data_IF_742388690854
#
_entry.id   IF_742388690854
#
_cell.length_a   1.000
_cell.length_b   1.000
_cell.length_c   1.000
_cell.angle_alpha   90.00
_cell.angle_beta   90.00
_cell.angle_gamma   90.00
#
_symmetry.space_group_name_H-M   'P 1'
#
loop_
_entity.id
_entity.type
_entity.pdbx_description
1 polymer ?
#
# COMPACT_ATOMS: atom_id res chain seq x y z
N UNK A 1 13.30 -3.66 -5.60
CA UNK A 1 13.08 -4.27 -7.28
C UNK A 1 11.83 -5.18 -7.31
N UNK A 2 11.73 -6.00 -5.82
CA UNK A 2 9.87 -6.51 -5.62
C UNK A 2 8.62 -5.79 -4.92
N UNK A 3 9.00 -5.03 -4.54
CA UNK A 3 8.25 -4.01 -3.94
C UNK A 3 7.75 -2.81 -5.61
N UNK A 4 8.11 -2.45 -5.98
CA UNK A 4 8.03 -2.48 -7.53
C UNK A 4 6.63 -3.09 -8.21
N UNK A 5 7.56 -4.42 -8.24
CA UNK A 5 6.86 -5.68 -9.07
C UNK A 5 5.44 -5.69 -8.42
N UNK A 6 5.35 -5.55 -6.77
CA UNK A 6 3.99 -5.68 -6.40
C UNK A 6 3.12 -4.51 -6.41
N UNK A 7 3.70 -3.73 -6.23
CA UNK A 7 2.75 -2.58 -6.86
C UNK A 7 2.37 -2.38 -8.19
N UNK A 8 2.93 -3.06 -9.35
CA UNK A 8 2.47 -3.11 -10.52
C UNK A 8 1.45 -4.01 -10.81
N UNK A 9 1.64 -5.33 -10.17
CA UNK A 9 -0.01 -6.28 -10.02
C UNK A 9 -1.02 -5.58 -9.40
N UNK A 10 -0.40 -5.34 -8.18
CA UNK A 10 -2.10 -4.71 -7.63
C UNK A 10 -2.56 -3.50 -8.18
N UNK A 11 -1.83 -2.62 -8.48
CA UNK A 11 -2.45 -1.71 -9.38
C UNK A 11 -3.51 -1.65 -10.78
N UNK A 12 -2.56 -2.83 -11.38
CA UNK A 12 -3.06 -3.54 -12.96
C UNK A 12 -4.96 -3.30 -12.68
N UNK A 13 -5.81 -3.99 -11.29
CA UNK A 13 -7.16 -4.04 -11.04
C UNK A 13 -7.51 -2.49 -10.74
N UNK A 14 -6.86 -1.75 -10.38
CA UNK A 14 -7.62 -0.14 -10.17
C UNK A 14 -7.75 0.17 -11.35
N UNK A 15 -6.53 0.40 -12.36
CA UNK A 15 -6.59 1.10 -13.87
C UNK A 15 -7.66 0.14 -14.82
N UNK A 16 -7.85 -1.07 -14.60
CA UNK A 16 -8.69 -1.77 -15.46
C UNK A 16 -10.04 -1.94 -15.13
N UNK A 17 -10.22 -1.63 -13.75
CA UNK A 17 -11.75 -1.42 -12.86
C UNK A 17 -12.75 -1.01 -13.54
N UNK A 18 -12.76 -0.49 -14.66
CA UNK A 18 -13.64 0.58 -14.99
C UNK A 18 -14.81 -0.26 -16.57
N UNK A 19 -13.26 -1.18 -16.87
CA UNK A 19 -13.53 -2.06 -17.79
C UNK A 19 -14.04 -3.55 -17.86
N UNK A 20 -13.09 -3.76 -16.57
CA UNK A 20 -13.67 -5.07 -15.62
C UNK A 20 -15.26 -4.60 -15.11
N UNK A 21 -15.55 -3.96 -14.69
CA UNK A 21 -17.33 -3.54 -14.26
C UNK A 21 -18.26 -3.60 -15.72
N UNK A 22 -17.93 -3.27 -16.53
CA UNK A 22 -18.53 -2.95 -17.20
C UNK A 22 -18.58 -4.36 -18.31
N UNK A 23 -17.71 -5.50 -18.56
CA UNK A 23 -17.54 -6.98 -19.12
C UNK A 23 -18.23 -7.44 -17.97
N UNK A 24 -18.00 -7.67 -16.67
CA UNK A 24 -18.83 -8.55 -15.64
C UNK A 24 -19.88 -8.14 -15.36
N UNK A 25 -20.61 -6.85 -15.76
CA UNK A 25 -21.93 -6.11 -14.81
C UNK A 25 -21.59 -6.19 -13.42
N UNK A 26 -20.76 -5.59 -12.67
CA UNK A 26 -20.71 -5.12 -12.02
C UNK A 26 -20.88 -4.05 -11.19
N UNK A 27 -21.48 -3.92 -10.10
CA UNK A 27 -21.42 -2.78 -9.39
C UNK A 27 -20.12 -1.86 -8.68
N UNK A 28 -20.36 -0.57 -8.76
CA UNK A 28 -19.05 -0.08 -8.12
C UNK A 28 -18.78 -0.62 -6.53
N UNK A 29 -19.69 -1.00 -5.70
CA UNK A 29 -19.97 -2.33 -4.51
C UNK A 29 -18.88 -3.01 -4.68
N UNK A 30 -19.41 -3.78 -5.25
CA UNK A 30 -18.85 -4.71 -6.27
C UNK A 30 -17.49 -4.91 -6.19
N UNK A 31 -17.13 -3.97 -7.00
CA UNK A 31 -15.51 -3.66 -7.35
C UNK A 31 -14.68 -3.41 -6.50
N UNK A 32 -15.53 -2.54 -5.38
CA UNK A 32 -14.72 -2.28 -4.15
C UNK A 32 -14.21 -3.26 -3.01
N UNK A 33 -15.34 -4.35 -3.05
CA UNK A 33 -15.67 -5.49 -2.12
C UNK A 33 -14.47 -6.68 -2.50
N UNK A 34 -14.13 -6.81 -4.07
CA UNK A 34 -13.31 -7.63 -4.72
C UNK A 34 -11.91 -6.85 -4.18
N UNK A 35 -11.34 -5.63 -4.21
CA UNK A 35 -10.58 -5.24 -3.76
C UNK A 35 -10.29 -4.85 -2.12
N UNK A 36 -11.50 -4.79 -1.14
CA UNK A 36 -11.49 -5.14 -0.14
C UNK A 36 -10.85 -6.41 0.46
N UNK A 37 -11.47 -7.62 -0.38
CA UNK A 37 -10.81 -8.94 0.28
C UNK A 37 -9.64 -9.49 -0.39
N UNK A 38 -8.75 -8.83 -1.38
CA UNK A 38 -7.62 -8.87 -1.50
C UNK A 38 -6.46 -7.74 -0.71
N UNK A 39 -7.44 -6.79 -0.15
CA UNK A 39 -6.28 -6.21 0.90
C UNK A 39 -6.86 -7.01 2.43
N UNK A 40 -7.80 -7.74 2.46
CA UNK A 40 -7.81 -8.83 3.95
C UNK A 40 -7.06 -9.62 3.67
N UNK A 41 -6.94 -10.61 2.54
CA UNK A 41 -6.11 -11.66 2.17
C UNK A 41 -4.89 -10.90 2.36
N UNK A 42 -4.38 -10.20 2.19
CA UNK A 42 -2.87 -9.64 2.32
C UNK A 42 -2.50 -9.59 3.74
N UNK A 43 -3.48 -9.05 4.51
CA UNK A 43 -2.63 -9.08 6.09
C UNK A 43 -2.91 -10.47 6.59
N UNK A 44 -3.52 -11.37 6.14
CA UNK A 44 -3.19 -12.62 6.14
C UNK A 44 -2.05 -13.50 5.83
N UNK A 45 -1.75 -12.97 4.38
CA UNK A 45 -0.59 -13.69 4.01
C UNK A 45 0.63 -12.87 4.40
N UNK A 46 0.68 -11.83 4.89
CA UNK A 46 1.70 -11.37 5.59
C UNK A 46 1.98 -11.95 6.94
N UNK A 47 1.40 -12.70 7.71
CA UNK A 47 1.22 -13.62 8.87
C UNK A 47 1.63 -14.89 8.23
N UNK A 48 0.87 -15.21 7.73
CA UNK A 48 1.46 -16.78 7.06
C UNK A 48 2.64 -16.74 6.58
N UNK A 49 2.85 -15.80 5.22
CA UNK A 49 4.61 -16.04 4.81
C UNK A 49 5.66 -15.29 5.84
N UNK A 50 5.36 -14.47 6.90
CA UNK A 50 5.99 -14.20 8.09
C UNK A 50 6.82 -15.53 8.29
N UNK A 51 5.80 -16.27 9.04
CA UNK A 51 5.97 -17.58 9.63
C UNK A 51 7.05 -18.48 8.50
N UNK A 52 6.95 -18.06 7.40
CA UNK A 52 7.13 -19.43 6.70
C UNK A 52 8.66 -18.54 6.67
N UNK A 53 8.88 -17.44 6.31
CA UNK A 53 10.25 -16.43 5.82
C UNK A 53 11.11 -17.11 7.54
N UNK A 54 10.74 -16.76 8.27
CA UNK A 54 11.23 -17.54 9.37
C UNK A 54 11.48 -18.46 9.89
N UNK A 55 10.72 -19.33 9.28
CA UNK A 55 11.37 -21.15 9.54
C UNK A 55 12.02 -21.53 8.34
N UNK A 56 11.91 -20.85 7.20
CA UNK A 56 12.45 -21.60 5.88
C UNK A 56 13.94 -20.65 5.15
N UNK A 57 13.35 -19.68 5.11
CA UNK A 57 14.06 -18.43 4.70
C UNK A 57 13.82 -17.21 4.02
N UNK A 58 13.99 -16.13 4.54
CA UNK A 58 13.71 -14.62 3.31
C UNK A 58 13.57 -14.37 1.79
N UNK A 59 14.77 -15.19 1.43
CA UNK A 59 14.92 -14.91 -0.08
C UNK A 59 13.86 -16.31 -0.24
N UNK A 60 13.67 -17.09 -0.04
CA UNK A 60 12.45 -18.26 -0.11
C UNK A 60 10.99 -17.69 -0.06
N UNK A 61 10.96 -17.06 1.19
CA UNK A 61 9.49 -16.64 1.19
C UNK A 61 9.53 -15.24 0.26
N UNK A 62 10.08 -14.55 -0.56
CA UNK A 62 10.28 -13.50 -1.11
C UNK A 62 9.73 -14.21 -2.59
N UNK A 63 10.14 -15.47 -2.96
CA UNK A 63 10.52 -16.14 -3.88
C UNK A 63 8.86 -16.02 -3.71
N UNK A 64 8.33 -17.30 -2.73
CA UNK A 64 7.37 -17.93 -3.14
C UNK A 64 6.34 -16.95 -2.99
N UNK A 65 6.21 -15.72 -2.77
CA UNK A 65 5.22 -14.54 -2.50
C UNK A 65 4.91 -13.93 -3.81
N UNK A 66 6.28 -13.79 -4.44
CA UNK A 66 5.82 -13.03 -5.54
C UNK A 66 5.05 -14.28 -6.83
N UNK A 67 5.85 -15.64 -6.66
CA UNK A 67 5.43 -16.55 -7.57
C UNK A 67 3.63 -16.62 -7.76
N UNK A 68 3.49 -16.81 -6.21
CA UNK A 68 2.36 -16.88 -5.50
C UNK A 68 1.04 -15.40 -6.35
N UNK A 69 1.24 -14.29 -5.95
CA UNK A 69 1.10 -13.19 -6.67
C UNK A 69 1.07 -12.57 -8.47
N UNK A 70 1.42 -13.47 -8.68
CA UNK A 70 1.74 -12.81 -10.32
C UNK A 70 1.24 -13.97 -11.02
N UNK A 71 1.25 -15.39 -10.85
CA UNK A 71 0.46 -16.24 -11.05
C UNK A 71 -1.11 -16.23 -10.68
N UNK A 72 -1.41 -15.55 -9.66
CA UNK A 72 -2.62 -15.17 -9.73
C UNK A 72 -3.04 -13.71 -10.20
N UNK A 73 -2.14 -13.16 -10.34
CA UNK A 73 -2.37 -11.83 -11.22
C UNK A 73 -3.04 -12.43 -12.41
N UNK A 74 -2.14 -13.03 -13.19
CA UNK A 74 -2.49 -14.06 -14.78
C UNK A 74 -3.85 -14.44 -14.42
N UNK A 75 -4.19 -15.06 -13.70
CA UNK A 75 -5.14 -15.81 -13.42
C UNK A 75 -6.37 -15.16 -13.64
N UNK A 76 -6.66 -13.66 -13.02
CA UNK A 76 -7.62 -13.02 -13.15
C UNK A 76 -8.23 -13.07 -14.20
N UNK A 77 -7.66 -12.73 -15.41
CA UNK A 77 -7.34 -12.90 -16.78
C UNK A 77 -8.19 -14.01 -17.08
N UNK A 78 -8.11 -15.19 -16.94
CA UNK A 78 -8.89 -15.46 -17.56
C UNK A 78 -10.54 -16.02 -16.63
N UNK A 79 -10.36 -15.38 -15.82
CA UNK A 79 -11.97 -15.01 -15.03
C UNK A 79 -13.15 -14.65 -16.03
N UNK A 80 -14.34 -15.57 -15.83
CA UNK A 80 -15.56 -15.71 -16.28
C UNK A 80 -16.63 -15.20 -15.40
N UNK A 81 -16.49 -14.61 -14.40
CA UNK A 81 -17.42 -14.47 -13.27
C UNK A 81 -16.77 -13.71 -12.30
N UNK A 82 -17.64 -12.88 -11.48
CA UNK A 82 -17.18 -12.31 -10.29
C UNK A 82 -16.63 -13.14 -9.13
N UNK A 83 -16.81 -14.26 -9.35
CA UNK A 83 -16.82 -15.52 -8.26
C UNK A 83 -15.22 -15.72 -8.03
N UNK A 84 -15.33 -16.06 -9.77
CA UNK A 84 -13.72 -16.65 -9.83
C UNK A 84 -12.78 -15.60 -9.89
N UNK A 85 -12.95 -14.39 -10.31
CA UNK A 85 -12.47 -13.44 -10.17
C UNK A 85 -11.93 -13.21 -8.57
N UNK A 86 -13.05 -13.37 -7.47
CA UNK A 86 -12.86 -13.07 -6.06
C UNK A 86 -12.06 -14.10 -5.58
N UNK A 87 -12.09 -15.33 -6.22
CA UNK A 87 -11.16 -16.83 -5.68
C UNK A 87 -9.70 -15.96 -5.99
N UNK A 88 -9.80 -15.59 -7.38
CA UNK A 88 -8.18 -15.53 -7.68
C UNK A 88 -7.29 -14.34 -7.23
N UNK A 89 -8.52 -13.47 -6.44
CA UNK A 89 -8.06 -12.45 -6.25
C UNK A 89 -7.48 -12.55 -4.27
N UNK A 90 -8.43 -13.14 -3.80
CA UNK A 90 -7.75 -13.88 -2.47
C UNK A 90 -6.36 -14.64 -2.54
N UNK A 91 -6.06 -15.62 -3.78
CA UNK A 91 -4.91 -15.75 -3.50
C UNK A 91 -3.63 -15.03 -3.60
N UNK A 92 -3.54 -14.03 -4.90
CA UNK A 92 -3.34 -13.17 -5.18
C UNK A 92 -2.58 -12.41 -3.90
N UNK A 93 -3.48 -11.61 -3.17
CA UNK A 93 -3.73 -10.97 -1.73
C UNK A 93 -2.75 -11.91 -0.75
N UNK A 94 -2.82 -13.04 -0.86
CA UNK A 94 -2.03 -13.76 0.26
C UNK A 94 -0.74 -13.71 -0.32
N UNK A 95 -0.19 -13.93 -1.64
CA UNK A 95 1.38 -13.90 -2.29
C UNK A 95 1.69 -12.02 -1.94
N UNK A 96 0.56 -11.49 -2.20
CA UNK A 96 1.33 -9.95 -2.00
C UNK A 96 1.29 -9.56 -0.46
N UNK A 97 0.54 -9.99 0.30
CA UNK A 97 1.37 -9.78 1.57
C UNK A 97 2.84 -10.49 2.45
N UNK A 98 2.91 -11.54 1.78
CA UNK A 98 4.50 -11.96 2.32
C UNK A 98 5.57 -11.38 1.34
N UNK A 99 5.32 -10.25 0.36
CA UNK A 99 6.62 -9.29 -0.29
C UNK A 99 7.54 -8.78 0.66
N UNK A 100 6.18 -7.73 1.25
CA UNK A 100 6.51 -6.45 2.17
C UNK A 100 7.56 -6.97 2.96
N UNK A 101 6.67 -7.86 4.05
CA UNK A 101 7.36 -8.69 5.29
C UNK A 101 8.76 -9.14 4.68
N UNK A 102 8.96 -9.99 3.83
CA UNK A 102 10.16 -10.68 3.63
C UNK A 102 11.25 -9.73 2.66
N UNK A 103 10.66 -8.95 1.96
CA UNK A 103 11.64 -7.79 1.54
C UNK A 103 11.95 -6.85 2.44
N UNK A 104 11.29 -6.23 3.39
CA UNK A 104 11.21 -5.88 4.31
C UNK A 104 12.87 -6.18 5.73
N UNK A 105 12.44 -7.63 6.04
CA UNK A 105 13.34 -8.11 6.60
C UNK A 105 14.59 -8.28 5.73
N UNK A 106 14.74 -9.02 4.59
CA UNK A 106 16.43 -8.90 4.04
C UNK A 106 16.70 -7.87 3.40
N UNK A 107 16.45 -7.05 3.63
CA UNK A 107 16.93 -5.11 3.69
C UNK A 107 17.41 -4.92 5.19
N UNK A 108 17.08 -4.86 5.91
CA UNK A 108 17.26 -4.92 7.41
C UNK A 108 18.26 -6.01 7.64
N UNK A 109 18.45 -6.95 7.14
CA UNK A 109 19.48 -7.81 7.53
C UNK A 109 20.98 -7.93 7.17
N UNK A 110 20.67 -7.46 5.61
CA UNK A 110 21.66 -7.51 4.76
C UNK A 110 22.62 -5.71 4.51
N UNK A 111 22.02 -4.62 5.15
CA UNK A 111 22.12 -3.61 4.70
C UNK A 111 22.97 -3.00 6.60
N UNK A 112 24.40 -2.28 6.36
CA UNK A 112 24.56 -1.88 7.52
C UNK A 112 23.41 -0.80 8.29
N UNK A 113 23.75 -1.18 9.62
CA UNK A 113 22.74 -0.05 10.85
C UNK A 113 22.46 1.44 10.07
N UNK A 114 23.75 2.19 9.79
CA UNK A 114 23.81 3.55 9.31
C UNK A 114 22.92 3.66 8.02
N UNK A 115 22.90 2.95 6.75
CA UNK A 115 21.86 3.04 5.70
C UNK A 115 20.92 2.36 5.24
N UNK A 116 20.58 1.35 6.66
CA UNK A 116 19.21 0.85 6.94
C UNK A 116 17.96 1.12 6.60
N UNK A 117 18.07 2.72 7.22
CA UNK A 117 16.68 3.62 7.04
C UNK A 117 16.23 3.80 5.30
N UNK A 118 17.72 4.47 4.78
CA UNK A 118 17.90 4.69 3.54
C UNK A 118 17.38 3.86 2.15
N UNK A 119 17.90 2.34 2.56
CA UNK A 119 17.25 1.78 1.61
C UNK A 119 16.04 1.39 2.19
N UNK A 120 15.53 1.12 2.99
CA UNK A 120 13.96 1.25 3.18
C UNK A 120 13.56 2.21 2.41
N UNK A 121 13.41 3.45 2.36
CA UNK A 121 12.74 4.49 2.39
C UNK A 121 13.29 4.21 0.55
N UNK A 122 13.97 3.80 0.10
CA UNK A 122 14.08 3.67 -1.09
C UNK A 122 13.16 2.60 -1.39
N UNK A 123 13.31 1.53 -0.94
CA UNK A 123 12.07 0.31 -1.16
C UNK A 123 10.88 0.68 -1.22
N UNK A 124 10.18 1.59 -0.42
CA UNK A 124 9.16 1.97 -0.51
C UNK A 124 9.00 3.20 -1.27
N UNK A 125 9.76 3.81 -2.11
CA UNK A 125 9.71 4.78 -3.09
C UNK A 125 9.29 4.01 -4.29
N UNK A 126 9.80 2.67 -4.65
CA UNK A 126 9.70 1.91 -5.56
C UNK A 126 7.95 1.91 -6.08
N UNK A 127 7.34 1.87 -4.47
CA UNK A 127 6.31 1.24 -4.88
C UNK A 127 5.23 2.56 -6.39
N UNK A 128 5.85 3.75 -6.22
CA UNK A 128 5.44 4.64 -7.49
C UNK A 128 5.90 4.08 -8.51
N UNK A 129 6.86 3.91 -9.10
CA UNK A 129 7.66 3.32 -10.24
C UNK A 129 6.94 2.23 -10.60
N UNK A 130 6.56 1.24 -9.79
CA UNK A 130 5.53 -0.20 -10.12
C UNK A 130 3.93 0.58 -10.51
N UNK A 131 3.62 1.29 -10.17
CA UNK A 131 2.21 1.65 -10.50
C UNK A 131 2.24 3.01 -11.72
N UNK A 132 3.33 3.63 -11.80
CA UNK A 132 3.76 4.30 -12.59
C UNK A 132 4.03 3.11 -14.36
N UNK A 133 4.55 2.47 -14.08
CA UNK A 133 4.89 0.92 -14.55
C UNK A 133 3.55 0.50 -15.59
N UNK A 134 2.56 0.13 -14.44
CA UNK A 134 1.15 -0.25 -14.37
C UNK A 134 0.43 -0.23 -15.22
N UNK A 135 0.30 1.71 -15.04
CA UNK A 135 -0.03 2.85 -15.95
C UNK A 135 -0.02 2.68 -17.64
N UNK A 136 1.40 2.57 -17.46
CA UNK A 136 1.81 2.90 -18.83
C UNK A 136 1.26 1.45 -19.93
N UNK A 137 1.33 0.33 -18.97
CA UNK A 137 1.02 -1.07 -19.74
C UNK A 137 -0.30 -0.95 -20.17
N UNK A 138 -1.17 -0.65 -18.77
CA UNK A 138 -2.96 -0.61 -19.15
C UNK A 138 -2.65 0.63 -20.53
N UNK A 139 -2.54 1.47 -20.48
CA UNK A 139 -2.46 2.57 -21.03
C UNK A 139 -2.22 1.96 -23.25
N UNK A 140 -1.59 1.32 -23.04
CA UNK A 140 -0.95 0.79 -24.10
C UNK A 140 -1.72 -0.65 -24.52
N UNK A 141 -1.83 -1.43 -23.13
CA UNK A 141 -2.63 -2.86 -23.62
C UNK A 141 -3.98 -2.77 -23.68
N UNK A 142 -4.59 -1.99 -22.81
CA UNK A 142 -6.22 -2.24 -22.54
C UNK A 142 -6.82 -1.77 -23.95
N UNK A 143 -6.50 -0.77 -24.65
CA UNK A 143 -7.34 -0.16 -25.69
C UNK A 143 -7.69 -0.94 -26.87
N UNK A 144 -6.41 -2.22 -27.40
CA UNK A 144 -6.16 -2.76 -28.21
C UNK A 144 -6.42 -4.29 -27.80
N UNK A 145 -6.42 -4.92 -26.48
CA UNK A 145 -6.18 -6.36 -26.46
C UNK A 145 -7.20 -6.83 -25.27
N UNK A 146 -7.82 -5.56 -24.56
CA UNK A 146 -9.01 -4.97 -23.30
C UNK A 146 -8.15 -5.63 -22.20
N UNK A 147 -9.21 -5.87 -20.82
CA UNK A 147 -8.44 -5.72 -19.34
C UNK A 147 -7.82 -7.56 -19.04
N UNK A 148 -8.36 -8.27 -19.55
CA UNK A 148 -7.86 -9.62 -19.77
C UNK A 148 -5.82 -9.78 -20.04
N UNK A 149 -6.02 -9.42 -21.01
CA UNK A 149 -4.54 -8.77 -21.43
C UNK A 149 -3.38 -8.45 -20.71
N UNK A 150 -4.25 -7.21 -20.15
CA UNK A 150 -3.73 -6.42 -18.61
C UNK A 150 -2.70 -7.32 -17.66
N UNK A 151 -4.12 -8.38 -17.37
CA UNK A 151 -3.94 -8.99 -16.38
C UNK A 151 -2.48 -10.07 -16.95
N UNK A 152 -2.53 -10.76 -17.83
CA UNK A 152 -1.62 -11.31 -18.21
C UNK A 152 -0.12 -11.02 -18.26
N UNK A 153 0.01 -9.69 -18.58
CA UNK A 153 1.50 -8.92 -18.27
C UNK A 153 1.66 -9.10 -16.58
N UNK A 154 1.01 -9.46 -16.03
CA UNK A 154 0.99 -9.62 -14.40
C UNK A 154 2.13 -10.86 -14.24
N UNK A 155 1.79 -11.84 -15.10
CA UNK A 155 2.84 -12.99 -14.93
C UNK A 155 4.45 -12.62 -15.10
N UNK A 156 4.93 -11.66 -15.34
CA UNK A 156 6.48 -11.06 -15.52
C UNK A 156 6.75 -10.75 -14.47
N UNK A 157 6.41 -10.62 -13.45
CA UNK A 157 7.54 -10.38 -12.04
C UNK A 157 7.81 -11.46 -11.84
N UNK A 158 6.88 -13.06 -11.94
CA UNK A 158 7.35 -14.38 -12.06
C UNK A 158 8.39 -14.72 -12.26
N UNK A 159 8.80 -13.90 -13.52
CA UNK A 159 10.13 -14.10 -14.27
C UNK A 159 11.65 -13.88 -13.31
N UNK A 160 11.11 -12.57 -12.63
CA UNK A 160 12.11 -12.25 -11.66
C UNK A 160 12.33 -12.66 -10.79
N UNK A 161 11.81 -13.86 -10.23
CA UNK A 161 12.00 -14.84 -9.62
C UNK A 161 13.02 -15.61 -9.72
N UNK A 162 13.51 -16.00 -11.10
CA UNK A 162 15.13 -16.70 -11.43
C UNK A 162 16.11 -16.20 -11.07
N UNK A 163 16.14 -14.91 -11.46
CA UNK A 163 16.91 -13.75 -11.09
C UNK A 163 17.35 -13.68 -9.82
N UNK A 164 16.30 -13.55 -8.85
CA UNK A 164 16.24 -13.61 -7.59
C UNK A 164 17.00 -14.74 -7.03
N UNK A 165 16.41 -16.17 -7.36
CA UNK A 165 17.55 -17.16 -6.89
C UNK A 165 18.73 -17.74 -7.09
N UNK A 166 19.37 -16.94 -8.23
CA UNK A 166 20.49 -17.19 -9.07
C UNK A 166 21.21 -15.80 -8.54
N UNK A 167 21.21 -15.05 -7.60
CA UNK A 167 21.83 -13.37 -7.37
C UNK A 167 21.57 -13.60 -5.78
N UNK A 168 21.01 -13.86 -5.27
CA UNK A 168 20.13 -13.75 -3.15
C UNK A 168 20.86 -15.27 -2.92
N UNK A 169 21.17 -15.16 -1.53
CA UNK A 169 21.29 -15.78 -0.34
C UNK A 169 21.00 -15.60 0.28
N UNK A 170 20.54 -16.21 1.90
CA UNK A 170 20.03 -16.13 2.76
C UNK A 170 21.07 -15.35 3.59
N UNK A 171 20.56 -14.48 4.32
CA UNK A 171 20.97 -13.71 5.39
C UNK A 171 21.91 -14.46 6.58
N UNK A 172 23.17 -14.00 6.46
CA UNK A 172 24.01 -14.53 7.88
C UNK A 172 23.11 -14.86 8.86
N UNK A 173 22.55 -13.48 8.98
CA UNK A 173 22.11 -13.09 10.31
C UNK A 173 20.57 -14.22 10.83
N UNK A 174 20.30 -14.64 9.79
CA UNK A 174 19.03 -15.53 9.71
C UNK A 174 19.76 -16.61 9.85
N UNK A 175 20.86 -17.37 9.16
CA UNK A 175 20.91 -18.67 9.37
C UNK A 175 21.64 -18.70 10.76
N UNK A 176 22.03 -17.73 11.37
CA UNK A 176 22.57 -17.94 12.64
C UNK A 176 21.84 -18.01 13.46
N UNK A 177 20.58 -17.15 13.26
CA UNK A 177 19.78 -17.15 14.46
C UNK A 177 18.45 -18.23 14.23
N UNK A 178 18.45 -19.33 13.00
CA UNK A 178 17.92 -20.19 12.62
C UNK A 178 18.64 -21.77 14.08
N UNK A 179 19.72 -21.15 14.07
CA UNK A 179 20.62 -22.58 14.79
C UNK A 179 20.25 -22.16 16.57
N UNK A 180 19.69 -20.81 17.28
CA UNK A 180 19.85 -20.33 18.12
C UNK A 180 18.10 -20.58 18.54
N UNK A 181 17.54 -20.86 19.03
CA UNK A 181 16.47 -20.83 19.95
C UNK A 181 15.89 -19.64 20.64
N UNK A 182 16.08 -18.55 20.10
CA UNK A 182 15.57 -17.56 20.54
C UNK A 182 14.04 -16.95 21.15
N UNK A 183 13.52 -17.14 22.04
CA UNK A 183 12.27 -16.76 22.71
C UNK A 183 11.93 -15.33 21.75
N UNK A 184 11.12 -15.21 21.13
CA UNK A 184 10.13 -13.99 20.39
C UNK A 184 9.68 -13.38 21.80
N UNK A 185 9.97 -11.76 21.93
CA UNK A 185 9.41 -11.22 22.97
C UNK A 185 7.85 -11.52 22.81
N UNK A 186 7.50 -11.17 24.28
CA UNK A 186 5.68 -11.85 24.59
C UNK A 186 5.12 -10.77 23.54
N UNK A 187 4.29 -11.36 22.93
CA UNK A 187 3.18 -10.55 22.22
C UNK A 187 2.47 -9.84 22.82
N UNK A 188 1.52 -10.10 24.40
CA UNK A 188 1.51 -9.44 25.24
C UNK A 188 1.89 -8.50 25.98
N UNK A 189 3.49 -8.27 25.72
CA UNK A 189 4.26 -7.25 26.56
C UNK A 189 4.34 -5.56 25.76
N UNK A 190 3.38 -5.66 24.56
CA UNK A 190 3.06 -4.21 24.17
C UNK A 190 1.89 -3.74 24.11
N UNK A 191 0.58 -5.07 25.41
CA UNK A 191 -0.36 -4.28 25.95
C UNK A 191 -0.18 -3.94 27.68
N UNK A 192 1.07 -3.76 27.82
CA UNK A 192 1.64 -3.11 29.35
C UNK A 192 0.58 -2.12 29.66
N UNK A 193 0.85 -2.06 31.05
CA UNK A 193 -0.31 -0.96 31.17
C UNK A 193 0.28 0.07 30.53
N UNK A 194 1.70 0.47 30.69
CA UNK A 194 2.59 1.60 30.27
C UNK A 194 2.63 1.86 28.91
N UNK A 195 2.12 1.11 27.87
CA UNK A 195 2.34 0.95 25.98
C UNK A 195 0.84 1.05 25.72
N UNK A 196 -0.13 0.06 26.44
CA UNK A 196 -1.24 -0.61 25.65
C UNK A 196 -1.75 0.87 25.03
N UNK A 197 -2.38 2.32 25.76
CA UNK A 197 -2.83 3.19 25.28
C UNK A 197 -2.18 3.80 24.09
N UNK A 198 -0.81 3.79 23.96
CA UNK A 198 -0.14 4.34 22.79
C UNK A 198 -0.04 3.07 21.69
N UNK A 199 0.37 1.95 21.76
CA UNK A 199 0.23 1.07 20.79
C UNK A 199 -1.73 1.03 20.10
N UNK A 200 -2.71 1.52 21.08
CA UNK A 200 -4.15 1.66 19.83
C UNK A 200 -4.11 2.72 19.34
N UNK A 201 -3.60 3.91 20.08
CA UNK A 201 -3.77 5.09 19.64
C UNK A 201 -2.67 4.87 18.16
N UNK A 202 -1.58 4.70 18.23
CA UNK A 202 -0.49 3.97 16.86
C UNK A 202 -1.41 3.86 16.01
N UNK A 203 -1.97 2.45 16.37
CA UNK A 203 -2.90 1.64 15.31
C UNK A 203 -3.63 2.17 14.89
N UNK A 204 -4.50 2.99 15.49
CA UNK A 204 -5.77 3.71 14.95
C UNK A 204 -5.35 4.58 14.47
N UNK A 205 -4.22 5.29 14.37
CA UNK A 205 -3.80 6.69 13.70
C UNK A 205 -3.24 5.82 12.37
N UNK A 206 -2.42 4.69 11.85
CA UNK A 206 -2.28 3.90 11.35
C UNK A 206 -3.13 3.34 10.14
N UNK A 207 -3.93 2.89 10.65
CA UNK A 207 -5.44 2.78 10.43
C UNK A 207 -5.99 3.41 9.51
N UNK A 208 -6.32 4.57 10.02
CA UNK A 208 -7.26 5.78 9.65
C UNK A 208 -5.95 6.61 8.38
N UNK A 209 -4.42 6.49 8.23
CA UNK A 209 -3.80 7.14 7.24
C UNK A 209 -4.00 6.07 6.11
N UNK A 210 -4.26 4.23 6.34
CA UNK A 210 -3.91 3.20 5.68
C UNK A 210 -5.65 3.16 5.03
N UNK A 211 -6.66 3.48 5.65
CA UNK A 211 -8.09 3.55 5.11
C UNK A 211 -8.00 4.65 4.31
N UNK A 212 -7.72 5.62 4.48
CA UNK A 212 -7.75 6.70 3.65
C UNK A 212 -7.04 7.13 2.19
N UNK A 213 -6.00 6.42 2.37
CA UNK A 213 -4.82 6.35 1.12
C UNK A 213 -5.54 5.31 0.17
N UNK A 214 -5.88 3.95 0.96
CA UNK A 214 -6.64 3.09 0.21
C UNK A 214 -7.65 3.43 -0.61
N UNK A 215 -8.80 3.99 0.31
CA UNK A 215 -9.76 4.28 -0.42
C UNK A 215 -10.04 5.28 -1.10
N UNK A 216 -9.03 6.39 -1.25
CA UNK A 216 -8.62 7.13 -2.38
C UNK A 216 -8.15 6.51 -3.75
N UNK A 217 -7.24 5.72 -3.51
CA UNK A 217 -5.88 6.07 -4.64
C UNK A 217 -6.36 4.85 -5.32
N UNK A 218 -7.19 3.96 -4.88
CA UNK A 218 -7.47 2.35 -5.45
C UNK A 218 -8.61 3.24 -6.25
N UNK A 219 -9.53 4.01 -6.33
CA UNK A 219 -10.60 4.37 -7.01
C UNK A 219 -10.42 5.52 -7.62
N UNK A 220 -9.26 6.16 -8.10
CA UNK A 220 -8.66 7.21 -8.39
C UNK A 220 -8.61 6.98 -10.27
N UNK A 221 -8.05 6.03 -10.71
CA UNK A 221 -8.34 5.16 -12.13
C UNK A 221 -9.71 5.05 -12.51
N UNK A 222 -10.57 4.58 -12.07
CA UNK A 222 -12.08 4.73 -12.28
C UNK A 222 -12.65 6.03 -12.10
N UNK A 223 -12.47 6.97 -11.02
CA UNK A 223 -13.22 8.01 -11.12
C UNK A 223 -12.71 8.92 -12.59
N UNK A 224 -11.53 9.12 -12.79
CA UNK A 224 -11.09 9.58 -13.86
C UNK A 224 -11.67 9.10 -15.02
N UNK A 225 -12.06 8.05 -15.23
CA UNK A 225 -12.29 7.08 -16.24
C UNK A 225 -13.68 6.74 -16.90
N UNK A 226 -14.88 7.12 -15.80
CA UNK A 226 -16.07 6.83 -15.52
C UNK A 226 -16.68 7.84 -16.22
N UNK A 227 -17.43 7.44 -17.61
CA UNK A 227 -18.61 8.76 -17.77
C UNK A 227 -18.80 9.87 -16.84
N UNK A 228 -18.95 11.26 -17.20
CA UNK A 228 -19.98 12.06 -15.91
C UNK A 228 -20.85 11.80 -15.79
N UNK A 229 -21.59 11.26 -16.69
CA UNK A 229 -22.98 10.67 -15.98
C UNK A 229 -23.02 9.54 -14.80
N UNK A 230 -21.53 8.81 -14.86
CA UNK A 230 -22.15 8.01 -13.79
C UNK A 230 -21.20 8.82 -12.40
N UNK A 231 -20.76 9.92 -12.75
CA UNK A 231 -19.90 10.79 -11.31
C UNK A 231 -18.56 10.86 -11.74
N UNK A 232 -17.68 9.75 -13.26
CA UNK A 232 -16.56 10.15 -13.10
C UNK A 232 -16.31 11.60 -13.65
N UNK A 233 -15.21 11.18 -14.63
CA UNK A 233 -13.96 12.56 -15.20
C UNK A 233 -14.59 12.52 -16.96
N UNK A 234 -14.89 11.06 -17.40
CA UNK A 234 -14.93 11.07 -18.29
C UNK A 234 -13.36 10.91 -19.40
N UNK A 235 -12.39 10.88 -18.52
CA UNK A 235 -11.05 10.98 -19.55
C UNK A 235 -10.35 9.89 -20.48
N UNK A 236 -9.99 9.72 -21.29
CA UNK A 236 -9.24 8.60 -21.93
C UNK A 236 -8.53 7.82 -21.35
N UNK A 237 -8.03 6.87 -21.93
CA UNK A 237 -7.33 5.67 -20.94
C UNK A 237 -5.34 6.47 -21.01
N UNK A 238 -5.13 7.24 -21.94
CA UNK A 238 -4.05 8.07 -22.01
C UNK A 238 -3.61 9.17 -21.30
N UNK A 239 -5.20 9.91 -21.50
CA UNK A 239 -5.09 11.44 -20.37
C UNK A 239 -5.16 10.68 -18.66
N UNK A 240 -5.50 10.10 -18.80
CA UNK A 240 -5.97 9.04 -17.29
C UNK A 240 -4.72 8.60 -16.92
N UNK A 241 -3.66 7.93 -17.79
CA UNK A 241 -2.62 7.58 -17.13
C UNK A 241 -1.34 8.71 -17.03
N UNK A 242 -1.35 9.65 -18.27
CA UNK A 242 -0.71 11.07 -17.64
C UNK A 242 -0.64 11.82 -16.10
N UNK A 243 -1.97 11.68 -16.03
CA UNK A 243 -2.49 12.05 -14.62
C UNK A 243 -1.85 11.52 -13.38
N UNK A 244 -2.39 9.49 -13.63
CA UNK A 244 -1.91 9.09 -12.41
C UNK A 244 0.15 8.84 -12.77
N UNK A 245 0.39 9.09 -13.70
CA UNK A 245 2.14 9.07 -13.79
C UNK A 245 2.27 10.90 -12.82
N UNK A 246 2.09 11.56 -13.71
CA UNK A 246 1.97 12.86 -12.67
C UNK A 246 2.20 12.85 -11.41
N UNK A 247 0.57 11.72 -10.07
CA UNK A 247 0.58 11.59 -9.23
C UNK A 247 1.89 10.52 -8.80
N UNK A 248 2.66 9.80 -9.38
CA UNK A 248 3.11 8.68 -8.69
C UNK A 248 4.71 9.51 -8.64
N UNK A 249 4.87 10.83 -9.17
CA UNK A 249 5.75 11.96 -9.45
C UNK A 249 6.15 12.25 -8.07
N UNK A 250 4.77 12.69 -7.54
CA UNK A 250 4.26 13.11 -6.52
C UNK A 250 4.50 12.33 -5.41
N UNK A 251 3.97 11.46 -5.47
CA UNK A 251 4.24 10.14 -4.31
C UNK A 251 5.76 10.38 -4.19
N UNK A 252 6.84 9.37 -5.21
CA UNK A 252 7.96 9.49 -5.17
C UNK A 252 8.63 10.32 -4.36
N UNK A 253 8.34 12.04 -4.83
CA UNK A 253 9.21 12.97 -3.82
C UNK A 253 8.67 12.92 -2.52
N UNK A 254 7.41 12.47 -2.14
CA UNK A 254 6.44 12.47 -0.56
C UNK A 254 7.05 11.38 0.41
N UNK A 255 7.52 10.23 -0.49
CA UNK A 255 8.70 8.71 0.03
C UNK A 255 10.04 9.32 0.92
N UNK A 256 10.56 10.11 -0.39
CA UNK A 256 11.51 11.01 -0.40
C UNK A 256 11.88 12.16 0.97
N UNK A 257 11.23 12.57 0.51
CA UNK A 257 11.53 14.47 1.35
C UNK A 257 10.67 14.30 3.09
N UNK A 258 9.20 13.18 2.98
CA UNK A 258 8.82 12.95 4.53
C UNK A 258 10.22 13.19 5.33
N UNK A 259 11.41 11.82 5.69
CA UNK A 259 12.37 11.08 6.10
C UNK A 259 13.06 12.67 6.63
N UNK A 260 13.60 13.62 5.49
CA UNK A 260 14.20 15.01 5.51
C UNK A 260 13.66 15.91 6.47
N UNK A 261 11.66 16.14 5.83
CA UNK A 261 11.46 16.92 6.67
C UNK A 261 11.02 16.52 8.28
N UNK A 262 10.80 15.25 8.50
CA UNK A 262 10.60 15.19 9.63
C UNK A 262 11.87 15.16 10.71
N UNK A 263 13.10 14.95 10.03
CA UNK A 263 14.11 14.95 11.17
C UNK A 263 14.61 16.18 11.10
N UNK A 264 13.93 17.17 10.92
CA UNK A 264 14.33 18.88 11.30
C UNK A 264 13.51 19.42 12.02
N UNK A 265 12.09 18.67 11.54
CA UNK A 265 10.55 19.86 12.19
C UNK A 265 10.29 18.70 13.51
N UNK A 266 10.62 17.81 13.77
CA UNK A 266 9.93 16.66 14.46
C UNK A 266 9.23 15.88 13.76
N UNK A 267 8.84 14.60 14.41
CA UNK A 267 7.74 13.63 13.59
C UNK A 267 6.51 13.88 13.67
N UNK A 268 6.39 14.31 14.66
CA UNK A 268 4.56 14.78 15.25
C UNK A 268 4.06 16.32 14.26
N UNK A 269 5.13 16.74 14.39
CA UNK A 269 4.39 18.50 13.73
C UNK A 269 4.41 17.83 12.32
N UNK A 270 5.51 17.05 11.25
CA UNK A 270 5.66 16.64 9.79
C UNK A 270 4.24 15.44 9.80
N UNK A 271 3.62 14.73 10.55
CA UNK A 271 3.12 13.83 10.58
C UNK A 271 1.88 15.07 10.26
N UNK A 272 1.12 15.14 11.57
CA UNK A 272 0.12 16.49 11.58
C UNK A 272 -0.19 17.05 10.06
N UNK A 273 0.64 18.01 9.87
CA UNK A 273 1.10 18.83 8.50
C UNK A 273 0.23 18.13 7.40
N UNK A 274 1.02 16.79 7.24
CA UNK A 274 1.43 15.86 5.74
C UNK A 274 -0.37 15.58 6.05
N UNK A 275 -0.84 14.91 6.85
CA UNK A 275 -2.41 14.30 6.70
C UNK A 275 -2.90 15.30 6.85
N UNK A 276 -3.32 17.03 7.50
CA UNK A 276 -4.12 17.69 7.63
C UNK A 276 -4.21 18.38 5.81
N UNK A 277 -2.58 18.42 5.19
CA UNK A 277 -2.78 18.70 3.14
C UNK A 277 -3.08 17.52 2.98
N UNK A 278 -3.03 16.49 2.87
CA UNK A 278 -3.68 15.58 2.37
C UNK A 278 -5.24 15.21 2.63
N UNK A 279 -5.80 15.76 3.38
CA UNK A 279 -7.14 15.96 3.43
C UNK A 279 -7.95 17.01 2.86
N UNK A 280 -7.14 18.24 2.83
CA UNK A 280 -7.54 19.26 2.17
C UNK A 280 -7.39 19.68 0.70
N UNK A 281 -6.49 18.84 0.11
CA UNK A 281 -5.65 18.49 -1.31
C UNK A 281 -6.73 17.51 -2.09
N UNK A 282 -7.36 16.58 -0.99
CA UNK A 282 -8.38 15.36 -1.67
C UNK A 282 -9.51 16.43 -1.23
N UNK A 283 -10.41 17.08 -0.68
CA UNK A 283 -11.32 18.19 -0.72
C UNK A 283 -11.00 18.43 -2.42
N UNK A 284 -10.45 19.60 -2.29
CA UNK A 284 -9.94 20.07 -3.76
C UNK A 284 -9.77 19.33 -4.82
N UNK A 285 -9.13 18.14 -5.08
CA UNK A 285 -8.71 17.55 -6.20
C UNK A 285 -10.83 17.08 -6.93
N UNK A 286 -11.31 16.58 -5.72
CA UNK A 286 -13.10 15.99 -5.73
C UNK A 286 -13.54 17.05 -5.82
N UNK A 287 -13.37 18.28 -5.96
CA UNK A 287 -14.51 19.66 -6.23
C UNK A 287 -14.24 19.82 -7.69
N UNK A 288 -12.90 19.66 -8.53
CA UNK A 288 -12.69 19.80 -9.69
C UNK A 288 -12.78 19.22 -10.38
N UNK A 289 -13.33 19.39 -11.56
CA UNK A 289 -13.78 18.84 -13.23
C UNK A 289 -12.46 19.07 -14.07
N UNK A 290 -12.01 19.94 -14.08
CA UNK A 290 -11.09 20.15 -15.15
C UNK A 290 -9.73 18.94 -14.89
N UNK A 291 -9.15 18.54 -16.23
CA UNK A 291 -8.31 17.91 -16.15
C UNK A 291 -6.87 18.88 -16.19
N UNK A 292 -6.56 19.57 -15.94
CA UNK A 292 -5.15 20.81 -15.60
C UNK A 292 -5.28 20.78 -14.49
N UNK A 293 -6.72 21.24 -13.68
CA UNK A 293 -6.30 21.58 -12.10
C UNK A 293 -6.04 20.18 -11.80
N UNK A 294 -6.27 18.93 -12.21
CA UNK A 294 -6.22 17.76 -11.71
C UNK A 294 -5.15 17.29 -11.89
N UNK A 295 -4.05 17.52 -12.99
CA UNK A 295 -2.96 17.08 -13.64
C UNK A 295 -1.65 17.88 -12.35
N UNK A 296 -2.19 19.30 -12.03
CA UNK A 296 -1.23 19.94 -10.92
C UNK A 296 -2.11 19.27 -9.34
N UNK A 297 -2.84 18.85 -9.26
CA UNK A 297 -3.00 18.95 -7.81
C UNK A 297 -2.54 17.66 -7.66
N UNK A 298 -2.93 16.66 -8.42
CA UNK A 298 -2.64 14.94 -8.26
C UNK A 298 -1.46 14.91 -7.44
N UNK A 299 -0.45 15.05 -7.96
CA UNK A 299 1.21 15.22 -7.56
C UNK A 299 1.12 15.62 -6.44
N UNK A 300 0.45 16.74 -5.82
CA UNK A 300 0.28 17.58 -4.36
C UNK A 300 -0.19 16.15 -3.42
N UNK A 301 -1.56 15.71 -4.01
CA UNK A 301 -2.40 14.72 -3.48
C UNK A 301 -1.88 13.70 -2.79
N UNK A 302 -0.92 13.11 -4.08
CA UNK A 302 -0.22 11.79 -4.08
C UNK A 302 1.12 12.23 -2.89
N UNK A 303 2.14 13.29 -2.85
CA UNK A 303 2.94 13.74 -1.83
C UNK A 303 2.53 13.83 -0.58
N UNK A 304 1.61 14.43 -0.12
CA UNK A 304 1.08 14.41 1.26
C UNK A 304 0.53 13.20 1.63
N UNK A 305 -0.24 12.50 1.00
CA UNK A 305 -1.10 11.19 1.31
C UNK A 305 -0.31 10.03 1.79
N UNK A 306 0.71 10.17 0.85
CA UNK A 306 2.14 8.80 0.99
C UNK A 306 3.22 9.22 2.01
N UNK A 307 3.57 10.27 1.57
CA UNK A 307 4.81 10.77 2.92
C UNK A 307 4.83 10.33 4.09
N UNK A 308 3.54 10.19 4.97
CA UNK A 308 3.76 9.65 6.20
C UNK A 308 4.01 8.12 6.16
N UNK A 309 3.79 7.81 5.12
CA UNK A 309 3.97 5.87 5.09
C UNK A 309 5.37 5.68 5.61
N UNK A 310 6.20 6.80 4.73
CA UNK A 310 7.73 6.51 5.31
C UNK A 310 8.44 6.26 6.66
N UNK A 311 7.86 7.46 7.70
CA UNK A 311 8.00 7.74 8.33
C UNK A 311 7.31 6.53 9.72
N UNK A 312 6.84 6.16 9.46
CA UNK A 312 5.74 4.78 10.18
C UNK A 312 6.96 4.04 10.93
N UNK A 313 7.79 3.18 10.27
CA UNK A 313 8.74 2.53 11.14
C UNK A 313 9.61 3.51 11.97
N UNK A 314 10.16 4.52 11.50
CA UNK A 314 10.92 5.43 12.86
C UNK A 314 10.22 5.86 13.52
N UNK A 315 8.97 5.84 13.91
CA UNK A 315 8.16 6.55 14.72
C UNK A 315 8.10 5.27 16.00
N UNK A 316 7.58 4.07 15.43
CA UNK A 316 7.49 3.04 15.88
C UNK A 316 8.32 2.59 16.95
N UNK A 317 9.73 2.50 15.89
CA UNK A 317 11.17 2.07 16.36
C UNK A 317 11.56 3.11 17.54
N UNK A 318 11.25 4.13 17.84
CA UNK A 318 11.60 5.16 18.58
C UNK A 318 10.55 5.16 20.01
N UNK A 319 8.57 4.35 19.67
CA UNK A 319 8.16 4.16 20.65
C UNK A 319 8.58 3.07 21.65
N UNK A 320 8.25 2.09 20.84
CA UNK A 320 8.99 0.95 21.59
C UNK A 320 10.11 -0.13 21.62
N UNK A 321 10.45 -0.42 22.99
CA UNK A 321 11.54 -1.12 23.49
C UNK A 321 12.08 -2.06 22.38
N UNK A 322 13.49 -2.21 22.52
CA UNK A 322 14.25 -3.06 21.77
C UNK A 322 13.31 -4.62 21.32
N UNK A 323 12.92 -5.17 22.86
CA UNK A 323 12.31 -6.84 22.91
C UNK A 323 11.33 -6.97 22.37
N UNK A 324 10.40 -5.83 21.94
CA UNK A 324 9.03 -6.01 21.42
C UNK A 324 8.93 -4.80 20.18
N UNK A 325 9.95 -4.53 19.55
CA UNK A 325 10.01 -3.08 18.50
C UNK A 325 9.22 -4.20 17.65
N UNK A 326 10.13 -5.14 16.82
CA UNK A 326 9.34 -5.63 15.58
C UNK A 326 8.28 -6.39 16.13
N UNK A 327 7.81 -7.19 16.72
CA UNK A 327 6.52 -7.16 16.98
C UNK A 327 5.61 -6.04 16.80
N UNK A 328 5.48 -5.04 17.83
CA UNK A 328 4.82 -3.81 17.80
C UNK A 328 4.57 -3.48 16.69
N UNK A 329 5.86 -3.10 15.75
CA UNK A 329 5.69 -2.51 14.25
C UNK A 329 4.82 -3.28 13.45
N UNK A 330 5.22 -4.81 13.68
CA UNK A 330 4.32 -5.69 12.39
C UNK A 330 2.98 -5.71 12.69
N UNK A 331 2.30 -5.76 13.97
CA UNK A 331 0.82 -5.81 14.81
C UNK A 331 0.72 -4.61 14.65
N UNK A 332 1.19 -3.31 15.04
CA UNK A 332 0.34 -2.31 14.35
C UNK A 332 -0.11 -1.71 12.89
N UNK A 333 1.45 -2.11 12.03
CA UNK A 333 0.76 -2.10 10.53
C UNK A 333 0.16 -2.86 9.97
N UNK A 334 -0.14 -4.64 10.96
CA UNK A 334 -0.69 -4.84 9.92
C UNK A 334 -2.46 -4.88 10.26
N UNK A 335 -2.89 -4.37 11.80
CA UNK A 335 -4.00 -4.02 12.44
C UNK A 335 -4.50 -3.35 11.25
N UNK A 336 -3.64 -1.86 10.79
CA UNK A 336 -3.77 -1.07 10.27
C UNK A 336 -4.19 -1.80 8.73
N UNK A 337 -3.46 -2.47 7.97
CA UNK A 337 -4.26 -3.00 6.87
C UNK A 337 -5.59 -3.56 6.64
N UNK A 338 -5.41 -4.39 7.65
CA UNK A 338 -6.64 -5.23 7.89
C UNK A 338 -8.34 -4.23 7.81
N UNK A 339 -7.64 -3.11 8.75
CA UNK A 339 -8.85 -2.12 8.81
C UNK A 339 -9.04 -0.97 7.27
N UNK A 340 -7.99 -1.20 6.79
CA UNK A 340 -8.00 -0.19 5.71
C UNK A 340 -8.56 -1.21 4.40
N UNK A 341 -8.53 -2.13 4.75
CA UNK A 341 -9.75 -3.41 3.50
C UNK A 341 -11.07 -3.20 3.47
N UNK A 342 -11.73 -2.07 4.41
CA UNK A 342 -12.94 -2.13 4.60
C UNK A 342 -13.13 -0.29 3.23
N UNK A 343 -11.92 -0.01 3.27
CA UNK A 343 -12.01 1.47 2.55
C UNK A 343 -12.17 1.28 1.22
N UNK A 344 -12.15 0.19 0.33
CA UNK A 344 -12.14 0.40 -1.26
C UNK A 344 -13.85 -0.50 -1.16
N UNK A 345 -14.59 -1.02 -0.69
CA UNK A 345 -15.77 -1.37 -0.18
C UNK A 345 -16.64 0.12 0.12
N UNK A 346 -16.41 0.41 1.07
CA UNK A 346 -16.71 1.65 1.27
C UNK A 346 -16.98 3.06 0.65
N UNK A 347 -15.92 3.44 -0.02
CA UNK A 347 -15.98 4.39 -1.18
C UNK A 347 -16.64 3.93 -2.13
N UNK A 348 -16.61 2.29 -2.72
CA UNK A 348 -17.47 2.02 -3.72
C UNK A 348 -18.79 2.30 -3.50
N UNK A 349 -19.42 1.82 -2.43
CA UNK A 349 -21.20 1.54 -2.04
C UNK A 349 -20.93 2.98 -1.93
N UNK A 350 -20.94 4.11 -1.23
CA UNK A 350 -21.05 5.43 -1.70
C UNK A 350 -21.26 6.03 -2.75
N UNK A 351 -20.49 5.60 -3.78
CA UNK A 351 -20.50 6.29 -4.98
C UNK A 351 -21.19 5.77 -5.60
N UNK A 352 -21.91 4.80 -5.60
CA UNK A 352 -23.22 4.41 -5.94
C UNK A 352 -24.55 5.48 -5.01
N UNK A 353 -24.23 5.52 -4.34
CA UNK A 353 -25.81 6.41 -3.72
C UNK A 353 -25.36 8.03 -3.95
N UNK A 354 -23.86 8.17 -3.64
CA UNK A 354 -23.32 9.67 -3.43
C UNK A 354 -22.94 10.41 -4.54
N UNK A 355 -22.45 9.53 -5.19
CA UNK A 355 -21.39 9.90 -6.58
C UNK A 355 -19.68 9.77 -5.74
N UNK A 356 -19.36 9.81 -6.48
CA UNK A 356 -17.52 9.51 -6.03
C UNK A 356 -16.97 10.56 -5.37
N UNK A 357 -17.20 12.29 -5.71
CA UNK A 357 -16.81 13.46 -5.07
C UNK A 357 -17.35 13.10 -3.69
N UNK A 358 -18.53 12.45 -3.28
CA UNK A 358 -18.85 12.46 -1.93
C UNK A 358 -17.96 11.32 -1.56
N UNK A 359 -18.00 9.96 -1.92
CA UNK A 359 -17.20 9.38 -1.71
C UNK A 359 -15.95 9.31 -0.99
N UNK A 360 -15.39 9.75 -2.43
CA UNK A 360 -14.13 10.33 -1.90
C UNK A 360 -13.50 10.87 -0.78
N UNK A 361 -14.27 12.19 -0.10
CA UNK A 361 -14.36 12.94 0.93
C UNK A 361 -14.50 12.45 2.02
N UNK A 362 -14.93 10.80 2.38
CA UNK A 362 -14.75 9.94 3.50
C UNK A 362 -12.85 9.89 3.85
N UNK A 363 -12.82 9.83 2.86
CA UNK A 363 -10.63 9.41 2.99
C UNK A 363 -10.90 11.09 3.78
N UNK A 364 -10.83 11.70 3.33
CA UNK A 364 -10.39 13.32 3.90
C UNK A 364 -10.65 13.22 5.75
N UNK A 365 -12.27 12.80 6.31
CA UNK A 365 -12.38 12.48 7.20
C UNK A 365 -11.40 11.62 7.55
N UNK A 366 -10.98 10.26 7.34
CA UNK A 366 -9.95 9.61 7.51
C UNK A 366 -9.04 10.24 8.04
N UNK A 367 -7.93 10.92 7.51
CA UNK A 367 -6.68 11.67 7.37
C UNK A 367 -6.78 13.07 8.83
N UNK A 368 -8.10 13.25 8.89
CA UNK A 368 -8.22 14.46 9.44
C UNK A 368 -8.19 13.75 11.38
N UNK A 369 -8.87 12.45 10.71
CA UNK A 369 -9.27 11.37 11.90
C UNK A 369 -7.80 11.26 12.88
N UNK A 370 -6.74 10.69 11.50
CA UNK A 370 -5.39 10.03 11.92
C UNK A 370 -4.77 11.57 12.72
N UNK A 371 -4.84 12.76 12.03
CA UNK A 371 -4.26 13.89 12.76
C UNK A 371 -4.73 14.60 14.47
N UNK A 372 -5.86 13.66 14.32
CA UNK A 372 -6.39 14.02 16.13
C UNK A 372 -5.62 12.79 17.20
N UNK A 373 -5.55 11.70 16.32
CA UNK A 373 -4.77 10.68 17.01
C UNK A 373 -3.17 10.78 17.68
N UNK A 374 -3.24 11.98 16.48
CA UNK A 374 -1.11 12.55 17.05
C UNK A 374 -1.85 13.42 18.26
N UNK A 375 -2.35 13.76 18.78
CA UNK A 375 -2.76 14.38 20.24
C UNK A 375 -2.20 13.90 20.98
N UNK A 376 -2.65 12.22 21.18
CA UNK A 376 -2.42 11.55 22.04
C UNK A 376 -0.58 10.77 21.77
N UNK A 377 0.03 10.86 20.66
CA UNK A 377 1.40 10.37 20.27
C UNK A 377 2.31 11.24 20.41
N UNK A 378 3.51 11.19 21.44
CA UNK A 378 4.49 11.68 22.19
C UNK A 378 5.16 12.54 20.71
N UNK A 379 6.31 13.35 20.87
CA UNK A 379 6.93 14.02 20.02
C UNK A 379 8.53 12.83 20.44
N UNK A 380 8.81 12.09 19.05
CA UNK A 380 9.91 11.22 19.15
C UNK A 380 10.85 11.73 18.71
N UNK A 381 11.11 12.57 18.14
CA UNK A 381 12.38 13.25 17.31
C UNK A 381 13.32 13.23 18.48
N UNK A 382 14.87 12.60 18.24
CA UNK A 382 15.98 12.88 18.86
C UNK A 382 15.92 11.52 20.04
N UNK A 383 14.49 11.16 20.29
CA UNK A 383 14.96 9.68 21.12
C UNK A 383 16.10 8.72 21.23
N UNK A 384 16.92 8.08 21.71
CA UNK A 384 17.59 6.94 21.67
C UNK A 384 16.41 6.03 21.61
N UNK A 385 17.28 4.86 20.97
CA UNK A 385 16.22 3.68 21.21
C UNK A 385 16.76 2.86 22.20
N UNK A 386 15.91 2.46 22.78
CA UNK A 386 15.92 1.78 24.11
C UNK A 386 15.86 0.39 23.72
#
# INVERSE_FOLDING_TARGET
MGWLLDSFDVMLYALVLTALMADLNMSTATGGSLASVTLAASAVGGILFGVFADRFGRVRALIWSILTYSVFTAACGFAQSVRQLAMFRVFLGIGMGGEWASGAALISETWPAEHRGKALGLMQSSWALGYAAAAVVTALVLPTLGWRAVFFVGILPALFTVWIRRRLEEPEIWQASARSSKSLGRFSSMFRRDLRSLTVTVTLMNACIMFAWWGFNLWIPAYLSLPVQDGGIGLSAYAMTALIIAMQVGMWFGYVMFGFVSDRVGRKRTYIFYVLMAAALILAYTSTRNPMALLVLGPFVAFFGTGSFSGFGAVTAEIYPTEIRATAQGFTYNIGRLASAAAPWVVGSLAETHGFASALSITSAAFILAAIFWIWIPETRGRELR
#
